data_IF_331344651672
#
_entry.id   IF_331344651672
#
_cell.length_a   1.000
_cell.length_b   1.000
_cell.length_c   1.000
_cell.angle_alpha   90.00
_cell.angle_beta   90.00
_cell.angle_gamma   90.00
#
_symmetry.space_group_name_H-M   'P 1'
#
loop_
_entity.id
_entity.type
_entity.pdbx_description
1 polymer ?
#
# COMPACT_ATOMS: atom_id res chain seq x y z
N UNK A 1 -26.64 -17.13 -7.46
CA UNK A 1 -25.54 -16.93 -6.75
C UNK A 1 -24.67 -17.60 -7.62
N UNK A 2 -23.71 -16.37 -8.00
CA UNK A 2 -22.61 -16.42 -8.63
C UNK A 2 -21.31 -17.08 -7.97
N UNK A 3 -21.07 -18.79 -8.25
CA UNK A 3 -19.67 -19.45 -7.98
C UNK A 3 -18.89 -18.67 -7.48
N UNK A 4 -18.34 -18.83 -6.17
CA UNK A 4 -16.60 -18.19 -6.74
C UNK A 4 -15.55 -18.58 -7.59
N UNK A 5 -15.78 -19.94 -8.35
CA UNK A 5 -15.41 -20.12 -9.39
C UNK A 5 -15.84 -19.08 -10.50
N UNK A 6 -16.76 -19.17 -11.03
CA UNK A 6 -17.18 -18.04 -12.24
C UNK A 6 -16.42 -16.68 -12.11
N UNK A 7 -16.33 -16.10 -10.92
CA UNK A 7 -15.48 -14.93 -10.80
C UNK A 7 -14.71 -15.24 -10.78
N UNK A 8 -13.15 -16.03 -10.72
CA UNK A 8 -11.97 -16.18 -10.74
C UNK A 8 -11.62 -16.12 -12.94
N UNK A 9 -13.00 -16.27 -13.31
CA UNK A 9 -13.00 -16.42 -14.91
C UNK A 9 -13.69 -15.05 -15.81
N UNK A 10 -13.78 -14.25 -14.87
CA UNK A 10 -14.33 -12.69 -15.84
C UNK A 10 -13.80 -11.58 -15.03
N UNK A 11 -12.82 -11.29 -15.14
CA UNK A 11 -12.48 -9.88 -14.23
C UNK A 11 -13.16 -8.94 -14.34
N UNK A 12 -14.41 -8.90 -14.94
CA UNK A 12 -15.68 -7.55 -14.86
C UNK A 12 -16.58 -8.45 -13.70
N UNK A 13 -15.91 -9.43 -12.85
CA UNK A 13 -16.78 -9.82 -11.85
C UNK A 13 -16.26 -10.64 -10.43
N UNK A 14 -14.84 -9.71 -10.56
CA UNK A 14 -13.69 -10.40 -9.71
C UNK A 14 -13.85 -9.73 -8.23
N UNK A 15 -15.02 -8.50 -8.52
CA UNK A 15 -14.80 -7.56 -7.21
C UNK A 15 -16.38 -7.01 -7.10
N UNK A 16 -16.76 -6.87 -5.83
CA UNK A 16 -18.01 -6.60 -5.67
C UNK A 16 -18.64 -5.29 -5.77
N UNK A 17 -16.98 -4.13 -6.55
CA UNK A 17 -17.50 -3.02 -6.57
C UNK A 17 -17.64 -2.54 -8.11
N UNK A 18 -17.57 -3.97 -8.78
CA UNK A 18 -17.83 -4.02 -10.21
C UNK A 18 -18.60 -4.45 -10.89
N UNK A 19 -19.59 -4.96 -9.79
CA UNK A 19 -20.87 -5.43 -10.02
C UNK A 19 -22.44 -4.66 -10.11
N UNK A 20 -23.33 -4.13 -10.88
CA UNK A 20 -24.19 -3.52 -11.12
C UNK A 20 -24.86 -4.08 -10.32
N UNK A 21 -25.33 -3.71 -9.11
CA UNK A 21 -25.78 -5.00 -7.82
C UNK A 21 -27.05 -3.95 -7.81
N UNK A 22 -28.19 -4.81 -8.41
CA UNK A 22 -29.36 -4.27 -8.45
C UNK A 22 -29.89 -4.59 -6.62
N UNK A 23 -30.11 -3.12 -5.95
CA UNK A 23 -30.50 -3.37 -4.35
C UNK A 23 -31.91 -4.49 -4.33
N UNK A 24 -31.56 -5.71 -3.91
CA UNK A 24 -32.86 -5.99 -3.37
C UNK A 24 -33.73 -5.57 -2.86
N UNK A 25 -34.81 -5.13 -3.28
CA UNK A 25 -35.45 -4.48 -2.36
C UNK A 25 -36.31 -4.58 -1.36
N UNK A 26 -36.17 -4.02 -0.32
CA UNK A 26 -37.06 -4.38 1.46
C UNK A 26 -37.23 -5.19 1.46
N UNK A 27 -36.66 -5.80 2.21
CA UNK A 27 -37.42 -7.50 3.05
C UNK A 27 -35.75 -8.13 4.27
N UNK A 28 -34.71 -7.03 4.48
CA UNK A 28 -33.45 -7.49 5.15
C UNK A 28 -34.06 -7.14 6.67
N UNK A 29 -33.71 -7.88 7.43
CA UNK A 29 -34.00 -8.52 9.28
C UNK A 29 -33.68 -6.81 9.67
N UNK A 30 -35.14 -6.42 10.16
CA UNK A 30 -34.64 -5.75 11.23
C UNK A 30 -33.40 -5.17 11.80
N UNK A 31 -33.20 -4.22 12.27
CA UNK A 31 -31.65 -3.98 12.40
C UNK A 31 -30.67 -4.41 12.05
N UNK A 32 -30.36 -5.29 11.04
CA UNK A 32 -29.12 -6.04 10.28
C UNK A 32 -29.29 -4.51 9.07
N UNK A 33 -27.81 -4.30 8.57
CA UNK A 33 -27.13 -3.41 7.88
C UNK A 33 -25.73 -3.93 7.10
N UNK A 34 -25.99 -3.27 5.84
CA UNK A 34 -24.16 -3.83 5.85
C UNK A 34 -22.73 -3.12 6.72
N UNK A 35 -22.94 -1.61 7.41
CA UNK A 35 -22.24 -1.23 8.48
C UNK A 35 -21.90 -2.45 9.66
N UNK A 36 -23.06 -2.63 9.98
CA UNK A 36 -23.13 -3.67 10.74
C UNK A 36 -22.45 -5.33 10.72
N UNK A 37 -22.48 -5.88 9.61
CA UNK A 37 -21.96 -6.61 8.78
C UNK A 37 -20.53 -6.69 9.02
N UNK A 38 -19.88 -5.23 8.18
CA UNK A 38 -18.40 -4.82 8.04
C UNK A 38 -17.73 -4.71 9.12
N UNK A 39 -18.60 -4.45 10.11
CA UNK A 39 -17.57 -3.67 11.43
C UNK A 39 -17.82 -5.01 12.41
N UNK A 40 -18.34 -6.18 12.24
CA UNK A 40 -18.60 -7.38 12.82
C UNK A 40 -17.18 -8.28 12.42
N UNK A 41 -17.24 -7.70 10.91
CA UNK A 41 -16.29 -8.92 9.99
C UNK A 41 -14.89 -8.55 10.23
N UNK A 42 -14.74 -7.33 10.26
CA UNK A 42 -13.36 -6.71 11.01
C UNK A 42 -12.67 -6.65 12.27
N UNK A 43 -13.94 -6.59 13.76
CA UNK A 43 -13.18 -7.36 14.50
C UNK A 43 -13.24 -8.96 14.33
N UNK A 44 -13.88 -9.78 13.80
CA UNK A 44 -13.40 -11.02 13.52
C UNK A 44 -12.15 -10.99 12.94
N UNK A 45 -11.66 -10.64 12.17
CA UNK A 45 -10.63 -10.83 10.94
C UNK A 45 -9.22 -10.04 12.16
N UNK A 46 -9.49 -9.05 13.00
CA UNK A 46 -8.61 -8.63 13.95
C UNK A 46 -8.22 -9.75 15.00
N UNK A 47 -9.33 -10.21 15.21
CA UNK A 47 -8.87 -11.18 16.45
C UNK A 47 -8.80 -12.32 16.09
N UNK A 48 -9.06 -12.93 14.95
CA UNK A 48 -8.85 -14.56 14.51
C UNK A 48 -7.97 -14.82 13.10
N UNK A 49 -7.95 -13.63 12.68
CA UNK A 49 -7.85 -13.77 11.16
C UNK A 49 -8.61 -14.36 9.67
N UNK A 50 -8.16 -13.93 8.73
CA UNK A 50 -8.78 -14.27 7.65
C UNK A 50 -9.24 -15.77 7.58
N UNK A 51 -8.30 -17.04 7.98
CA UNK A 51 -9.28 -18.14 7.78
C UNK A 51 -10.04 -18.88 8.76
N UNK A 52 -10.56 -17.84 9.71
CA UNK A 52 -11.41 -18.19 10.67
C UNK A 52 -12.70 -17.56 10.37
N UNK A 53 -12.84 -16.15 9.78
CA UNK A 53 -13.59 -15.82 8.72
C UNK A 53 -15.03 -16.42 8.41
N UNK A 54 -15.98 -17.01 8.84
CA UNK A 54 -16.56 -17.44 8.01
C UNK A 54 -18.53 -17.11 7.93
N UNK A 55 -19.18 -16.88 6.99
CA UNK A 55 -20.79 -16.69 6.68
C UNK A 55 -21.22 -17.03 8.39
N UNK A 56 -21.37 -18.41 8.33
CA UNK A 56 -22.32 -19.22 10.00
C UNK A 56 -21.26 -18.55 11.40
N UNK A 57 -20.02 -18.22 11.10
CA UNK A 57 -19.52 -17.31 12.38
C UNK A 57 -20.02 -16.41 12.52
N UNK A 58 -19.65 -15.59 11.41
CA UNK A 58 -20.05 -13.89 11.38
C UNK A 58 -21.76 -13.87 11.50
N UNK A 59 -22.66 -14.50 10.78
CA UNK A 59 -24.19 -14.70 11.23
C UNK A 59 -24.54 -15.13 12.75
N UNK A 60 -23.50 -15.81 13.59
CA UNK A 60 -23.57 -15.90 14.47
C UNK A 60 -23.71 -14.93 15.93
N UNK A 61 -22.12 -14.01 15.90
CA UNK A 61 -21.60 -12.75 15.81
C UNK A 61 -22.78 -11.84 16.27
N UNK A 62 -23.28 -11.76 14.67
CA UNK A 62 -24.60 -10.90 14.56
C UNK A 62 -26.13 -11.22 15.52
N UNK A 63 -26.18 -12.12 15.86
CA UNK A 63 -27.09 -13.09 16.06
C UNK A 63 -28.32 -13.28 15.57
N UNK A 64 -27.75 -13.46 14.13
CA UNK A 64 -29.17 -13.69 12.80
C UNK A 64 -28.37 -15.47 12.20
N UNK A 65 -29.73 -15.46 11.37
CA UNK A 65 -29.38 -16.59 10.46
C UNK A 65 -28.07 -16.11 9.15
N UNK A 66 -27.15 -17.41 8.78
CA UNK A 66 -26.38 -16.87 7.64
C UNK A 66 -27.09 -16.62 6.09
N UNK A 67 -28.26 -16.91 6.02
CA UNK A 67 -29.41 -16.13 5.17
C UNK A 67 -29.53 -15.14 4.97
N UNK A 68 -29.89 -14.50 5.75
CA UNK A 68 -29.78 -12.89 6.66
C UNK A 68 -28.73 -12.14 6.07
N UNK A 69 -27.50 -12.69 5.95
CA UNK A 69 -25.78 -12.03 5.71
C UNK A 69 -26.60 -11.70 3.89
N UNK A 70 -26.49 -12.97 3.43
CA UNK A 70 -27.06 -13.00 1.80
C UNK A 70 -27.82 -12.18 0.98
N UNK A 71 -28.30 -11.37 2.37
CA UNK A 71 -29.35 -10.21 1.46
C UNK A 71 -28.58 -9.14 1.60
N UNK A 72 -27.29 -8.99 1.95
CA UNK A 72 -26.23 -7.88 1.52
C UNK A 72 -25.30 -8.18 0.78
N UNK A 73 -24.74 -9.20 0.52
CA UNK A 73 -23.27 -9.76 0.33
C UNK A 73 -23.77 -11.42 -0.17
N UNK A 74 -23.00 -11.71 -1.31
CA UNK A 74 -23.42 -12.92 -1.96
C UNK A 74 -22.25 -13.89 -1.74
N UNK A 75 -20.93 -13.47 -1.27
CA UNK A 75 -19.87 -14.20 -1.20
C UNK A 75 -19.01 -14.00 0.22
N UNK A 76 -18.22 -14.68 0.79
CA UNK A 76 -17.28 -14.40 2.11
C UNK A 76 -16.79 -13.00 1.55
N UNK A 77 -16.16 -12.93 0.29
CA UNK A 77 -15.08 -12.16 -0.19
C UNK A 77 -15.94 -10.65 -0.70
N UNK A 78 -16.72 -10.28 -1.07
CA UNK A 78 -17.72 -9.13 -1.02
C UNK A 78 -17.46 -8.74 0.69
N UNK A 79 -17.49 -9.16 1.89
CA UNK A 79 -17.29 -9.09 3.08
C UNK A 79 -15.82 -8.16 3.43
N UNK A 80 -14.51 -9.38 2.81
CA UNK A 80 -13.71 -8.69 3.06
C UNK A 80 -13.29 -7.70 2.19
N UNK A 81 -13.85 -7.67 0.99
CA UNK A 81 -13.41 -6.23 0.00
C UNK A 81 -14.42 -5.10 0.92
N UNK A 82 -15.41 -5.52 1.22
CA UNK A 82 -16.22 -4.40 2.01
C UNK A 82 -14.97 -4.27 3.51
N UNK A 83 -14.82 -4.97 4.05
CA UNK A 83 -13.93 -4.68 5.37
C UNK A 83 -12.79 -4.13 4.95
N UNK A 84 -12.11 -4.58 3.86
CA UNK A 84 -11.03 -3.71 3.44
C UNK A 84 -11.05 -2.40 2.94
N UNK A 85 -11.93 -2.05 2.19
CA UNK A 85 -12.13 -0.40 1.71
C UNK A 85 -12.70 0.67 3.07
N UNK A 86 -13.68 -0.33 4.02
CA UNK A 86 -13.57 0.33 5.21
C UNK A 86 -12.62 0.48 6.13
N UNK A 87 -11.56 -0.21 6.04
CA UNK A 87 -10.23 0.30 6.50
C UNK A 87 -9.71 1.00 6.45
N UNK A 88 -9.47 1.46 4.88
CA UNK A 88 -9.23 2.39 4.14
C UNK A 88 -9.64 3.80 4.30
N UNK A 89 -11.19 3.88 4.55
CA UNK A 89 -11.79 4.92 5.35
C UNK A 89 -10.88 5.06 6.91
N UNK A 90 -9.95 4.37 7.58
CA UNK A 90 -9.71 4.92 8.39
C UNK A 90 -8.66 6.10 8.84
N UNK A 91 -7.99 5.78 7.31
CA UNK A 91 -6.65 7.08 7.06
C UNK A 91 -7.64 8.70 6.90
N UNK A 92 -6.69 9.11 7.57
CA UNK A 92 -6.62 10.61 7.85
C UNK A 92 -6.52 11.69 6.82
N UNK A 93 -6.88 11.82 5.96
CA UNK A 93 -6.95 12.20 4.54
C UNK A 93 -7.41 13.76 5.10
N UNK A 94 -7.97 14.58 6.27
CA UNK A 94 -7.58 15.62 6.39
C UNK A 94 -6.20 16.22 6.67
N UNK A 95 -5.60 15.31 7.39
CA UNK A 95 -4.24 15.53 7.94
C UNK A 95 -3.13 15.84 6.75
N UNK A 96 -3.57 14.65 5.59
CA UNK A 96 -2.63 14.78 3.94
C UNK A 96 -2.83 16.09 3.75
N UNK A 97 -4.32 16.51 3.49
CA UNK A 97 -4.49 17.90 2.60
C UNK A 97 -3.95 18.75 3.80
N UNK A 98 -3.72 18.65 4.95
CA UNK A 98 -2.85 19.97 5.59
C UNK A 98 -1.67 19.89 5.78
N UNK A 99 -0.96 18.52 4.83
CA UNK A 99 0.80 18.40 4.70
C UNK A 99 0.85 19.73 3.89
N UNK A 100 2.12 20.37 4.51
CA UNK A 100 2.55 21.07 3.45
C UNK A 100 3.80 20.38 2.31
N UNK A 101 3.25 20.69 1.04
CA UNK A 101 4.00 19.73 -0.10
C UNK A 101 4.22 18.35 -0.10
N UNK A 102 4.40 17.72 -0.93
CA UNK A 102 4.41 16.36 -1.26
C UNK A 102 5.37 15.50 -0.31
N UNK A 103 6.19 15.94 0.52
CA UNK A 103 7.31 15.30 1.20
C UNK A 103 6.21 15.13 2.51
N UNK A 104 5.63 15.99 2.91
CA UNK A 104 5.02 15.89 4.14
C UNK A 104 3.52 14.66 3.93
N UNK A 105 2.83 15.04 2.64
CA UNK A 105 2.21 13.95 2.40
C UNK A 105 2.32 12.39 2.06
N UNK A 106 3.38 12.51 1.61
CA UNK A 106 4.55 11.02 1.66
C UNK A 106 4.40 10.60 2.54
N UNK A 107 4.84 10.96 3.95
CA UNK A 107 4.94 11.01 5.25
C UNK A 107 3.74 10.56 5.52
N UNK A 108 2.77 11.71 5.83
CA UNK A 108 1.53 10.96 6.56
C UNK A 108 0.66 9.75 5.94
N UNK A 109 0.75 9.83 4.76
CA UNK A 109 0.25 8.42 4.18
C UNK A 109 0.88 6.94 4.31
N UNK A 110 2.26 7.23 4.05
CA UNK A 110 3.43 6.23 4.53
C UNK A 110 2.87 5.59 6.23
N UNK A 111 2.66 6.76 7.06
CA UNK A 111 2.34 6.48 8.38
C UNK A 111 1.06 5.76 8.83
N UNK A 112 -0.31 6.84 7.67
CA UNK A 112 -1.25 5.87 8.02
C UNK A 112 -1.68 4.29 8.02
N UNK A 113 -1.20 4.21 6.27
CA UNK A 113 -0.54 2.74 5.51
C UNK A 113 -0.15 1.93 6.79
N UNK A 114 1.26 2.51 7.62
CA UNK A 114 1.57 1.19 8.57
C UNK A 114 0.69 1.45 9.50
N UNK A 115 0.31 2.58 10.11
CA UNK A 115 -1.06 1.99 10.91
C UNK A 115 -2.21 0.94 10.95
N UNK A 116 -2.33 1.26 9.64
CA UNK A 116 -3.20 0.24 9.27
C UNK A 116 -2.98 -1.57 8.89
N UNK A 117 -2.07 -1.50 8.74
CA UNK A 117 -1.27 -2.60 8.57
C UNK A 117 -0.82 -3.55 10.12
N UNK A 118 -0.27 -2.59 11.10
CA UNK A 118 -0.75 -2.91 11.92
C UNK A 118 -1.69 -3.25 13.04
N UNK A 119 -2.58 -2.42 12.73
CA UNK A 119 -3.94 -2.35 13.42
C UNK A 119 -4.68 -3.92 12.82
N UNK A 120 -4.66 -3.94 11.51
CA UNK A 120 -5.74 -5.04 10.80
C UNK A 120 -4.67 -5.74 10.60
N UNK A 121 -3.64 -6.78 10.84
CA UNK A 121 -3.15 -7.91 10.76
C UNK A 121 -3.51 -8.50 9.58
N UNK A 122 -4.31 -8.70 8.98
CA UNK A 122 -5.36 -9.38 7.66
C UNK A 122 -5.18 -8.88 6.90
N UNK A 123 -5.02 -7.34 6.81
CA UNK A 123 -4.45 -6.36 5.66
C UNK A 123 -3.53 -6.90 4.42
N UNK A 124 -2.33 -7.37 5.17
CA UNK A 124 -1.18 -7.56 4.97
C UNK A 124 -1.63 -8.62 3.59
N UNK A 125 -2.28 -10.15 4.46
CA UNK A 125 -2.22 -10.86 3.11
C UNK A 125 -3.42 -11.16 2.42
N UNK A 126 -4.35 -10.06 2.29
CA UNK A 126 -5.14 -9.75 1.53
C UNK A 126 -4.41 -8.75 0.60
N UNK A 127 -3.76 -8.13 0.77
CA UNK A 127 -2.64 -7.02 -0.26
C UNK A 127 -2.68 -8.66 -1.58
N UNK A 128 -3.33 -7.81 -3.24
CA UNK A 128 -2.81 -8.40 -4.46
C UNK A 128 -3.59 -9.90 -4.21
N UNK A 129 -4.54 -10.20 -3.27
CA UNK A 129 -5.74 -11.03 -3.82
C UNK A 129 -7.52 -10.21 -4.47
N UNK A 130 -7.37 -8.88 -3.54
CA UNK A 130 -8.87 -8.43 -4.16
C UNK A 130 -8.11 -7.54 -4.44
N UNK A 131 -9.22 -6.94 -5.54
CA UNK A 131 -9.12 -5.65 -5.73
C UNK A 131 -9.44 -4.14 -4.62
N UNK A 132 -8.53 -3.48 -4.59
CA UNK A 132 -8.33 -2.39 -3.97
C UNK A 132 -8.90 -0.68 -4.49
N UNK A 133 -10.49 -0.96 -4.79
CA UNK A 133 -11.56 -0.28 -5.84
C UNK A 133 -12.13 0.06 -5.07
N UNK A 134 -12.53 0.28 -3.96
CA UNK A 134 -14.05 0.60 -3.33
C UNK A 134 -13.55 1.96 -3.20
N UNK A 135 -14.46 3.23 -3.18
CA UNK A 135 -14.53 4.17 -2.55
C UNK A 135 -13.16 5.42 -1.92
N UNK A 136 -13.43 4.34 -0.46
CA UNK A 136 -12.44 4.56 0.63
C UNK A 136 -11.10 4.48 0.13
N UNK A 137 -10.90 3.40 -0.84
CA UNK A 137 -9.49 3.16 -1.11
C UNK A 137 -9.07 3.42 -2.71
N UNK A 138 -9.55 4.42 -3.58
CA UNK A 138 -9.98 4.93 -4.37
C UNK A 138 -9.36 6.43 -4.02
N UNK A 139 -10.45 6.57 -2.91
CA UNK A 139 -9.60 8.28 -2.26
C UNK A 139 -8.63 8.37 -1.57
N UNK A 140 -7.78 7.07 -1.04
CA UNK A 140 -6.40 7.22 -0.33
C UNK A 140 -5.49 6.95 -2.10
N UNK A 141 -6.23 6.39 -2.43
CA UNK A 141 -4.98 6.22 -4.33
C UNK A 141 -5.02 7.40 -4.71
N UNK A 142 -6.31 8.59 -4.76
CA UNK A 142 -5.96 9.98 -5.62
C UNK A 142 -4.91 10.79 -4.73
N UNK A 143 -4.97 10.82 -3.17
CA UNK A 143 -3.68 11.11 -2.63
C UNK A 143 -2.21 10.95 -2.80
N UNK A 144 -2.04 9.32 -2.77
CA UNK A 144 -1.03 9.06 -2.96
C UNK A 144 -0.57 9.58 -4.45
N UNK A 145 -1.33 9.68 -5.41
CA UNK A 145 -1.35 9.79 -6.61
C UNK A 145 -0.89 11.66 -6.53
N UNK A 146 -1.76 12.23 -6.34
CA UNK A 146 -1.05 14.03 -5.95
C UNK A 146 0.33 14.22 -5.23
N UNK A 147 0.29 13.38 -4.01
CA UNK A 147 1.75 13.17 -3.19
C UNK A 147 2.70 13.04 -4.46
N UNK A 148 2.56 11.82 -5.10
CA UNK A 148 3.74 11.11 -6.64
C UNK A 148 3.96 12.70 -7.35
N UNK A 149 2.94 12.94 -7.78
CA UNK A 149 2.77 13.85 -8.77
C UNK A 149 3.19 15.39 -8.70
N UNK A 150 3.50 15.93 -7.44
CA UNK A 150 3.77 17.02 -7.01
C UNK A 150 5.19 16.65 -6.79
N UNK A 151 5.76 15.25 -6.72
CA UNK A 151 7.81 15.29 -6.63
C UNK A 151 8.08 15.91 -8.04
N UNK A 152 7.44 16.06 -8.74
CA UNK A 152 8.34 16.85 -10.45
C UNK A 152 9.20 15.16 -10.92
N UNK A 153 8.49 14.26 -10.37
CA UNK A 153 9.09 13.14 -11.48
C UNK A 153 8.61 13.40 -12.88
N UNK A 154 9.19 12.70 -13.73
CA UNK A 154 8.43 11.80 -15.23
C UNK A 154 7.31 11.27 -14.92
N UNK A 155 6.43 11.18 -15.64
CA UNK A 155 4.78 10.43 -15.16
C UNK A 155 5.23 9.28 -15.58
N UNK A 156 6.20 8.30 -16.15
CA UNK A 156 6.72 7.37 -16.51
C UNK A 156 7.47 6.48 -15.14
N UNK A 157 8.19 7.75 -14.67
CA UNK A 157 8.73 7.15 -13.07
C UNK A 157 8.26 7.30 -11.78
N UNK A 158 7.10 8.39 -11.72
CA UNK A 158 5.61 7.64 -10.56
C UNK A 158 5.89 6.81 -10.29
N UNK A 159 4.96 5.64 -11.34
CA UNK A 159 5.03 4.45 -10.45
C UNK A 159 5.70 3.65 -9.68
N UNK A 160 7.06 4.09 -10.15
CA UNK A 160 8.09 3.08 -9.79
C UNK A 160 8.31 3.67 -8.19
N UNK A 161 8.35 5.27 -7.73
CA UNK A 161 8.51 6.07 -6.92
C UNK A 161 7.70 5.76 -5.59
N UNK A 162 6.37 5.40 -6.29
CA UNK A 162 5.35 5.22 -5.66
C UNK A 162 5.52 3.20 -5.12
N UNK A 163 5.47 2.73 -5.73
CA UNK A 163 6.58 1.00 -5.59
C UNK A 163 7.21 1.42 -4.38
N UNK A 164 8.60 2.27 -4.47
CA UNK A 164 9.70 1.85 -3.65
C UNK A 164 9.18 2.44 -2.07
N UNK A 165 7.95 3.47 -2.45
CA UNK A 165 7.54 3.39 -0.68
C UNK A 165 6.34 2.61 -0.64
N UNK A 166 5.44 2.05 -1.25
CA UNK A 166 4.55 1.20 -0.62
C UNK A 166 5.11 -0.08 -0.41
N UNK A 167 6.48 -0.64 -1.10
CA UNK A 167 7.07 -1.91 -1.03
C UNK A 167 7.39 -1.84 0.88
N UNK A 168 8.33 -0.48 0.94
CA UNK A 168 8.62 -0.35 2.19
C UNK A 168 7.86 -0.65 3.25
N UNK A 169 6.74 0.76 3.35
CA UNK A 169 5.59 0.74 4.08
C UNK A 169 5.05 -0.81 4.42
N UNK A 170 3.98 -1.71 3.47
CA UNK A 170 4.07 -3.16 3.58
C UNK A 170 4.74 -4.09 4.09
N UNK A 171 6.15 -4.13 3.65
CA UNK A 171 7.13 -4.71 4.17
C UNK A 171 7.73 -4.27 5.65
N UNK A 172 7.46 -3.21 5.91
CA UNK A 172 8.37 -2.94 7.47
C UNK A 172 6.75 -3.17 8.43
N UNK A 173 5.53 -2.82 8.09
CA UNK A 173 4.27 -2.50 8.79
C UNK A 173 3.55 -4.01 9.36
N UNK A 174 3.88 -4.96 7.67
CA UNK A 174 3.87 -6.54 7.72
C UNK A 174 4.53 -7.06 9.22
N UNK A 175 5.55 -6.91 9.22
CA UNK A 175 6.99 -7.27 9.99
C UNK A 175 6.79 -6.87 11.43
N UNK A 176 5.86 -5.68 11.34
CA UNK A 176 6.02 -5.16 13.42
C UNK A 176 4.79 -6.07 13.49
N UNK A 177 3.18 -5.62 12.31
CA UNK A 177 2.34 -6.68 13.11
C UNK A 177 2.39 -7.68 13.29
N UNK A 178 3.25 -8.90 12.81
CA UNK A 178 3.62 -9.96 13.04
C UNK A 178 4.24 -10.29 14.39
N UNK A 179 5.11 -9.60 14.36
CA UNK A 179 6.23 -9.06 15.77
C UNK A 179 5.09 -9.04 17.11
N UNK A 180 4.24 -8.04 17.11
CA UNK A 180 3.54 -7.78 17.94
C UNK A 180 2.19 -9.45 18.36
N UNK A 181 2.25 -9.42 17.27
CA UNK A 181 1.23 -10.95 17.16
C UNK A 181 1.90 -12.10 18.02
N UNK A 182 3.16 -12.19 17.47
CA UNK A 182 3.83 -13.16 18.25
C UNK A 182 3.79 -13.10 19.91
N UNK A 183 4.38 -11.65 19.91
CA UNK A 183 4.24 -11.50 21.62
C UNK A 183 2.82 -11.39 22.46
N UNK A 184 2.03 -11.10 21.78
CA UNK A 184 0.65 -11.59 22.51
C UNK A 184 -0.07 -12.71 22.60
N UNK A 185 0.61 -14.13 21.66
CA UNK A 185 0.31 -15.15 21.40
C UNK A 185 1.02 -15.79 22.10
N UNK A 186 2.34 -15.40 22.50
CA UNK A 186 3.13 -15.43 23.82
C UNK A 186 3.12 -14.92 25.51
N UNK A 187 1.98 -14.53 25.43
CA UNK A 187 1.12 -13.81 26.85
C UNK A 187 2.21 -12.75 27.04
N UNK A 188 3.17 -12.30 26.39
CA UNK A 188 4.31 -10.82 26.83
C UNK A 188 4.25 -9.88 25.98
N UNK A 189 4.60 -8.85 26.76
CA UNK A 189 4.40 -7.40 26.23
C UNK A 189 5.39 -7.19 25.12
N UNK A 190 5.76 -6.93 24.14
CA UNK A 190 6.55 -6.38 22.61
C UNK A 190 8.14 -6.03 23.34
N UNK A 191 7.87 -5.57 24.55
CA UNK A 191 9.05 -5.18 24.79
C UNK A 191 9.89 -6.51 25.99
N UNK A 192 8.85 -7.54 26.66
CA UNK A 192 9.29 -8.94 27.59
C UNK A 192 9.71 -9.78 26.28
N UNK A 193 9.22 -9.76 24.80
CA UNK A 193 9.52 -10.67 24.23
C UNK A 193 10.57 -10.39 23.26
N UNK A 194 11.26 -9.29 22.92
CA UNK A 194 12.32 -8.69 22.22
C UNK A 194 12.98 -9.68 23.76
N UNK A 195 13.17 -8.79 24.64
CA UNK A 195 14.19 -9.04 25.77
C UNK A 195 14.80 -10.36 25.49
N UNK A 196 13.86 -11.38 25.71
CA UNK A 196 13.53 -12.98 25.89
C UNK A 196 14.17 -13.45 24.88
N UNK A 197 13.77 -13.03 23.43
CA UNK A 197 14.23 -13.55 22.26
C UNK A 197 15.70 -13.47 21.79
N UNK A 198 16.09 -11.82 22.21
CA UNK A 198 17.83 -11.43 22.15
C UNK A 198 18.11 -12.49 23.11
N UNK A 199 17.95 -12.57 23.94
CA UNK A 199 18.16 -13.76 25.41
C UNK A 199 18.64 -14.62 24.77
N UNK A 200 17.39 -15.87 24.61
CA UNK A 200 17.62 -16.92 23.95
C UNK A 200 18.63 -17.08 22.65
N UNK A 201 18.52 -15.96 21.86
CA UNK A 201 19.71 -15.85 20.97
C UNK A 201 21.25 -15.80 21.32
N UNK A 202 21.42 -15.28 22.31
CA UNK A 202 22.81 -14.96 23.27
C UNK A 202 23.05 -15.90 23.65
N UNK A 203 22.43 -16.69 24.06
CA UNK A 203 22.59 -17.92 25.23
C UNK A 203 22.68 -19.66 24.13
N UNK A 204 22.42 -19.40 23.02
CA UNK A 204 22.66 -20.08 21.55
C UNK A 204 24.30 -20.00 21.32
N UNK A 205 24.89 -21.53 22.05
CA UNK A 205 26.26 -22.00 21.54
C UNK A 205 26.79 -21.68 20.07
N UNK A 206 25.55 -21.29 19.28
CA UNK A 206 26.06 -21.69 18.08
C UNK A 206 25.81 -20.32 16.97
N UNK A 207 25.52 -19.38 18.15
CA UNK A 207 25.56 -17.91 17.79
C UNK A 207 26.12 -17.05 18.03
N UNK A 208 27.12 -17.27 19.58
CA UNK A 208 27.96 -16.59 19.96
C UNK A 208 28.89 -15.74 19.51
N UNK A 209 29.65 -16.71 17.92
CA UNK A 209 30.47 -15.76 17.83
C UNK A 209 30.10 -15.31 16.21
N UNK A 210 28.69 -15.85 16.20
CA UNK A 210 28.08 -14.76 14.93
C UNK A 210 27.94 -13.67 15.28
N UNK A 211 27.39 -13.07 16.67
CA UNK A 211 26.66 -12.27 17.04
C UNK A 211 27.40 -11.01 17.53
N UNK A 212 28.87 -11.54 17.94
CA UNK A 212 30.55 -10.74 18.67
C UNK A 212 29.98 -9.06 17.82
N UNK A 213 29.83 -9.18 16.59
CA UNK A 213 30.26 -8.14 15.55
C UNK A 213 28.91 -7.28 15.75
N UNK A 214 27.67 -7.76 16.11
CA UNK A 214 26.75 -7.29 16.19
C UNK A 214 26.13 -6.82 17.95
N UNK A 215 27.06 -6.97 18.87
CA UNK A 215 26.46 -7.28 19.98
C UNK A 215 26.39 -5.22 20.44
N UNK A 216 27.29 -4.43 19.81
CA UNK A 216 27.53 -3.12 19.63
C UNK A 216 26.38 -2.54 19.47
N UNK A 217 25.67 -2.85 18.45
CA UNK A 217 24.40 -2.84 17.61
C UNK A 217 22.94 -3.13 18.92
N UNK A 218 23.56 -4.22 18.71
CA UNK A 218 21.73 -4.45 19.66
C UNK A 218 21.76 -4.21 20.62
N UNK A 219 22.71 -3.71 21.40
CA UNK A 219 23.05 -2.76 22.65
C UNK A 219 22.71 -1.15 22.43
N UNK A 220 23.15 -0.90 21.46
CA UNK A 220 22.64 0.86 21.00
C UNK A 220 21.59 0.58 21.00
N UNK A 221 20.85 -0.17 20.27
CA UNK A 221 19.42 -0.28 19.69
C UNK A 221 18.44 -0.48 21.02
N UNK A 222 19.24 -1.10 21.89
CA UNK A 222 18.29 -1.81 23.32
C UNK A 222 18.02 -0.59 23.96
N UNK A 223 19.05 0.83 24.07
CA UNK A 223 19.36 1.57 24.91
C UNK A 223 18.24 3.12 24.30
N UNK A 224 17.96 2.62 23.48
CA UNK A 224 16.64 3.65 22.45
C UNK A 224 14.99 3.80 23.09
N UNK A 225 15.12 3.10 24.34
CA UNK A 225 13.76 2.93 24.76
C UNK A 225 12.65 1.27 24.57
N UNK A 226 11.35 1.95 24.32
CA UNK A 226 10.79 0.54 23.98
C UNK A 226 10.71 -0.06 22.65
N UNK A 227 10.60 -1.09 22.52
CA UNK A 227 10.01 -1.85 21.08
C UNK A 227 9.79 -0.82 19.96
N UNK A 228 8.39 -0.25 20.64
CA UNK A 228 7.39 0.73 19.64
C UNK A 228 8.22 1.84 19.31
N UNK A 229 9.29 2.46 20.40
CA UNK A 229 9.79 3.83 20.05
C UNK A 229 10.79 3.41 19.25
N UNK A 230 11.64 1.78 18.81
CA UNK A 230 12.54 1.62 18.17
C UNK A 230 12.15 1.34 16.62
N UNK A 231 10.81 0.82 16.94
CA UNK A 231 10.23 0.94 15.22
C UNK A 231 9.52 2.20 15.10
N UNK A 232 9.10 2.78 15.67
CA UNK A 232 8.89 4.58 15.51
C UNK A 232 9.73 5.28 14.48
N UNK A 233 11.10 5.05 15.44
CA UNK A 233 12.19 6.00 14.54
C UNK A 233 13.09 5.19 13.65
N UNK A 234 13.02 4.29 14.17
CA UNK A 234 13.51 3.40 12.14
C UNK A 234 12.77 3.65 11.15
N UNK A 235 11.19 3.61 11.17
CA UNK A 235 10.46 3.71 10.14
C UNK A 235 10.67 5.31 9.58
N UNK A 236 10.58 5.87 10.58
CA UNK A 236 10.75 7.21 10.12
C UNK A 236 12.55 7.89 9.40
N UNK A 237 13.14 7.48 10.01
CA UNK A 237 14.11 7.42 9.29
C UNK A 237 14.67 6.65 7.69
N UNK A 238 14.49 5.97 7.85
CA UNK A 238 13.87 4.69 6.45
C UNK A 238 13.32 5.12 5.49
N UNK A 239 11.81 5.68 5.95
CA UNK A 239 10.92 6.99 4.96
C UNK A 239 12.08 7.75 4.50
N UNK A 240 12.68 9.08 5.54
CA UNK A 240 13.55 9.90 5.17
C UNK A 240 14.44 9.43 4.29
N UNK A 241 15.08 8.40 3.82
CA UNK A 241 16.23 7.87 3.42
C UNK A 241 15.49 7.92 2.07
N UNK A 242 14.26 7.47 1.91
CA UNK A 242 13.45 6.93 0.16
C UNK A 242 13.19 8.25 -0.40
N UNK A 243 12.51 9.14 0.71
CA UNK A 243 11.94 10.67 -0.13
C UNK A 243 13.41 11.48 -0.49
N UNK A 244 14.58 11.17 0.32
CA UNK A 244 15.85 12.09 -0.03
C UNK A 244 16.44 11.10 -1.42
N UNK A 245 15.66 10.08 -1.56
CA UNK A 245 15.72 9.19 -2.74
C UNK A 245 15.67 9.61 -3.91
N UNK A 246 14.05 9.97 -3.91
CA UNK A 246 13.13 10.56 -4.57
C UNK A 246 13.40 11.80 -5.42
N UNK A 247 14.20 13.01 -4.14
CA UNK A 247 14.61 14.40 -4.55
C UNK A 247 16.04 14.14 -5.40
N UNK A 248 16.82 13.30 -4.63
CA UNK A 248 18.17 12.89 -6.27
C UNK A 248 17.62 12.75 -7.46
N UNK A 249 16.32 11.78 -7.56
CA UNK A 249 16.08 11.16 -9.16
C UNK A 249 15.56 12.08 -9.47
N UNK A 250 14.72 13.54 -8.78
CA UNK A 250 13.84 14.62 -9.39
C UNK A 250 15.34 15.74 -9.93
N UNK A 251 16.43 15.61 -9.22
CA UNK A 251 17.62 16.73 -9.52
C UNK A 251 17.86 15.95 -10.77
N UNK A 252 18.01 14.51 -11.01
CA UNK A 252 18.85 13.96 -11.96
C UNK A 252 18.59 14.23 -13.22
N UNK A 253 17.33 14.15 -13.24
CA UNK A 253 15.86 14.23 -14.27
C UNK A 253 16.04 15.59 -14.77
N UNK A 254 16.36 16.85 -14.20
CA UNK A 254 16.23 17.96 -13.87
C UNK A 254 17.43 18.43 -14.95
N UNK A 255 18.37 18.02 -14.63
CA UNK A 255 20.30 18.08 -15.36
C UNK A 255 19.75 17.13 -16.49
N UNK A 256 19.45 16.26 -16.59
CA UNK A 256 19.68 15.49 -17.58
C UNK A 256 18.55 16.43 -19.27
N UNK A 257 17.87 16.34 -18.97
CA UNK A 257 16.35 17.41 -19.62
C UNK A 257 17.33 19.04 -19.76
N UNK A 258 18.14 19.51 -19.12
CA UNK A 258 19.02 21.11 -19.29
C UNK A 258 20.44 20.51 -20.28
N UNK A 259 21.10 19.68 -20.62
CA UNK A 259 21.94 18.90 -21.47
C UNK A 259 21.61 18.14 -22.63
N UNK A 260 20.24 17.71 -22.52
CA UNK A 260 19.75 17.72 -23.44
C UNK A 260 18.92 18.60 -24.33
N UNK A 261 18.45 19.77 -23.96
CA UNK A 261 18.09 20.98 -24.40
C UNK A 261 19.23 21.67 -25.49
N UNK A 262 20.30 21.78 -24.80
CA UNK A 262 21.54 22.30 -25.40
C UNK A 262 21.68 21.42 -25.95
N UNK A 263 21.81 19.83 -26.20
CA UNK A 263 22.81 19.84 -28.30
C UNK A 263 21.97 19.48 -29.06
N UNK A 264 20.23 20.19 -28.57
CA UNK A 264 19.24 20.43 -29.72
C UNK A 264 19.50 21.55 -30.53
N UNK A 265 20.28 22.24 -29.63
CA UNK A 265 19.97 23.71 -30.13
C UNK A 265 21.06 24.46 -31.16
N UNK A 266 22.15 23.45 -31.07
CA UNK A 266 23.78 24.34 -31.70
C UNK A 266 24.04 23.49 -33.01
N UNK A 267 23.01 22.58 -33.45
CA UNK A 267 22.71 22.35 -34.97
C UNK A 267 22.16 23.02 -36.07
N UNK A 268 22.22 24.35 -36.22
CA UNK A 268 21.67 25.11 -37.30
C UNK A 268 21.56 26.65 -37.10
N UNK A 269 23.22 26.02 -37.67
CA UNK A 269 23.63 27.60 -38.83
C UNK A 269 25.11 27.30 -39.41
N UNK A 270 24.59 27.10 -40.89
CA UNK A 270 25.56 27.14 -41.91
C UNK A 270 25.40 26.71 -43.26
N UNK A 271 24.94 26.74 -43.93
CA UNK A 271 25.61 26.80 -45.39
C UNK A 271 24.50 27.65 -46.59
N UNK A 272 25.01 29.00 -46.55
CA UNK A 272 24.37 29.60 -47.65
C UNK A 272 25.45 29.24 -49.05
N UNK A 273 25.10 29.35 -49.80
CA UNK A 273 26.21 29.44 -50.94
C UNK A 273 26.22 29.10 -52.25
N UNK A 274 25.63 29.83 -53.21
CA UNK A 274 25.99 30.13 -54.74
C UNK A 274 26.29 29.10 -55.27
N UNK A 275 25.40 28.95 -56.51
CA UNK A 275 25.90 28.43 -57.71
C UNK A 275 24.80 28.22 -59.22
N UNK A 276 24.48 29.10 -60.11
CA UNK A 276 24.17 29.33 -61.05
C UNK A 276 24.09 28.45 -61.82
N UNK A 277 23.19 28.53 -62.83
CA UNK A 277 22.95 28.21 -64.50
C UNK A 277 22.54 26.92 -65.12
N UNK A 278 22.04 26.37 -66.32
CA UNK A 278 22.18 25.88 -66.87
C UNK A 278 21.20 24.69 -67.31
N UNK A 279 19.63 25.33 -68.09
CA UNK A 279 19.24 25.17 -69.34
C UNK A 279 18.86 23.63 -69.39
N UNK A 280 17.67 22.98 -69.58
CA UNK A 280 16.82 23.19 -70.65
C UNK A 280 15.59 21.77 -70.58
N UNK A 281 14.53 22.01 -71.45
CA UNK A 281 13.75 20.55 -71.31
C UNK A 281 13.93 20.47 -72.82
N UNK A 282 13.25 19.46 -73.30
CA UNK A 282 11.93 18.59 -72.67
C UNK A 282 11.97 17.16 -73.50
N UNK A 283 11.07 16.20 -73.06
CA UNK A 283 10.36 15.30 -73.80
C UNK A 283 9.86 14.03 -73.34
N UNK A 284 8.60 14.17 -72.92
CA UNK A 284 7.39 13.53 -73.72
C UNK A 284 7.96 11.74 -73.49
N UNK A 285 6.75 10.86 -72.70
CA UNK A 285 6.25 9.80 -73.76
C UNK A 285 6.04 8.85 -72.46
N UNK A 286 5.40 7.87 -72.30
CA UNK A 286 3.90 7.52 -72.58
C UNK A 286 4.25 6.90 -70.97
#
# INVERSE_FOLDING_TARGET
>A
MVKAADRAKNPARSSVWLETRTPRGGGGPAGLDRERIVAAAIRMLDEEGLAKLSMRKLAAELNVTAMSLYWYVDTKDDIIEFAMDSVYGEFDLGAVEAADGWREMIRVLALEYRRMLVRHPWMSPSAGQYLNIGPHAIAVGAKIHEAIGGTGLPMDRQPSATSAVFQFVYGYGTIESQFGRRAAEAGMSQDDFYTESIKAFRDEPGFADALEPMTELLDERASHGSVTQIWDRDFAYALDVLVAGIETMVSRETEAGRTGAGRTGAGGTKAGGTGADGADAPGAGT
#
